data_IF_402401554853
#
_entry.id   IF_402401554853
#
_cell.length_a   1.000
_cell.length_b   1.000
_cell.length_c   1.000
_cell.angle_alpha   90.00
_cell.angle_beta   90.00
_cell.angle_gamma   90.00
#
_symmetry.space_group_name_H-M   'P 1'
#
loop_
_entity.id
_entity.type
_entity.pdbx_description
1 polymer ?
#
# COMPACT_ATOMS: atom_id res chain seq x y z
N UNK A 1 11.88 -4.74 -16.74
CA UNK A 1 12.72 -3.61 -16.60
C UNK A 1 13.92 -3.83 -17.95
N UNK A 2 13.87 -2.29 -18.53
CA UNK A 2 14.88 -2.22 -19.45
C UNK A 2 16.64 -2.65 -19.03
N UNK A 3 17.01 -3.91 -19.62
CA UNK A 3 18.42 -3.81 -19.36
C UNK A 3 19.34 -3.92 -20.46
N UNK A 4 20.71 -3.27 -20.44
CA UNK A 4 21.90 -3.00 -21.58
C UNK A 4 22.62 -2.70 -21.26
N UNK A 5 23.90 -3.49 -22.06
CA UNK A 5 25.30 -2.74 -22.02
C UNK A 5 25.82 -1.62 -22.31
N UNK A 6 26.28 -0.80 -21.87
CA UNK A 6 27.45 0.39 -22.13
C UNK A 6 28.51 -0.28 -23.30
N UNK A 7 29.03 0.77 -23.87
CA UNK A 7 30.29 0.54 -24.84
C UNK A 7 31.25 0.28 -24.27
N UNK A 8 30.99 0.36 -22.30
CA UNK A 8 32.38 -0.28 -21.62
C UNK A 8 32.33 -1.56 -21.27
N UNK A 9 30.82 -2.03 -21.88
CA UNK A 9 30.54 -3.44 -21.62
C UNK A 9 30.25 -3.77 -20.21
N UNK A 10 29.46 -2.70 -19.22
CA UNK A 10 28.94 -2.35 -18.45
C UNK A 10 27.28 -2.81 -18.56
N UNK A 11 26.49 -3.62 -17.32
CA UNK A 11 25.25 -3.88 -17.32
C UNK A 11 24.61 -2.49 -16.74
N UNK A 12 23.71 -2.25 -17.48
CA UNK A 12 22.63 -0.85 -17.19
C UNK A 12 21.23 -0.97 -17.44
N UNK A 13 20.48 -0.43 -16.43
CA UNK A 13 19.26 -0.23 -16.69
C UNK A 13 18.35 1.35 -16.97
N UNK A 14 17.33 0.90 -17.52
CA UNK A 14 16.54 2.01 -17.50
C UNK A 14 15.72 2.11 -16.15
N UNK A 15 15.70 3.21 -15.32
CA UNK A 15 14.73 3.42 -13.66
C UNK A 15 13.74 3.12 -14.17
N UNK A 16 12.95 1.84 -13.49
CA UNK A 16 11.90 1.45 -13.49
C UNK A 16 10.86 1.90 -12.44
N UNK A 17 11.38 3.12 -11.73
CA UNK A 17 10.79 3.95 -10.47
C UNK A 17 11.58 5.24 -9.64
N UNK A 18 11.31 5.78 -9.39
CA UNK A 18 12.43 6.73 -8.03
C UNK A 18 12.45 6.62 -6.93
N UNK A 19 12.20 5.18 -6.59
CA UNK A 19 12.17 4.94 -5.22
C UNK A 19 13.81 4.35 -5.01
N UNK A 20 14.32 3.63 -6.11
CA UNK A 20 15.61 3.04 -6.19
C UNK A 20 17.05 4.07 -6.04
N UNK A 21 16.74 5.24 -7.07
CA UNK A 21 17.71 6.11 -6.80
C UNK A 21 17.50 7.08 -5.85
N UNK A 22 16.29 7.46 -4.89
CA UNK A 22 16.14 8.12 -4.12
C UNK A 22 16.87 7.17 -2.53
N UNK A 23 16.61 5.64 -2.56
CA UNK A 23 17.42 4.55 -1.69
C UNK A 23 19.15 4.86 -1.88
N UNK A 24 19.60 4.87 -2.74
CA UNK A 24 20.79 5.29 -3.48
C UNK A 24 21.48 6.55 -3.02
N UNK A 25 20.85 7.60 -3.43
CA UNK A 25 20.93 9.03 -3.06
C UNK A 25 21.16 9.11 -1.49
N UNK A 26 19.91 8.39 -0.39
CA UNK A 26 19.81 8.58 0.74
C UNK A 26 20.89 8.05 1.32
N UNK A 27 21.71 6.85 1.04
CA UNK A 27 22.94 6.30 1.43
C UNK A 27 24.04 6.47 1.32
N UNK A 28 24.41 7.00 0.04
CA UNK A 28 25.21 7.92 -0.05
C UNK A 28 25.50 9.55 0.89
N UNK A 29 24.27 10.17 1.35
CA UNK A 29 24.02 11.32 1.55
C UNK A 29 23.48 11.34 3.16
N UNK A 30 23.58 10.18 3.46
CA UNK A 30 22.91 9.85 4.54
C UNK A 30 23.50 11.00 6.32
N UNK A 31 24.65 11.10 5.99
CA UNK A 31 25.24 12.16 7.04
C UNK A 31 25.29 13.15 7.12
N UNK A 32 24.39 13.58 5.54
CA UNK A 32 24.57 15.00 5.63
C UNK A 32 22.89 16.09 5.24
N UNK A 33 22.20 14.89 5.37
CA UNK A 33 20.37 14.92 5.20
C UNK A 33 19.63 15.39 6.51
N UNK A 34 19.65 16.16 6.61
CA UNK A 34 18.18 16.93 7.80
C UNK A 34 17.53 15.89 8.07
N UNK A 35 16.84 15.28 8.98
CA UNK A 35 15.80 14.11 9.14
C UNK A 35 14.85 14.71 10.45
N UNK A 36 13.93 14.67 9.95
CA UNK A 36 13.16 13.93 8.84
C UNK A 36 13.73 14.61 7.74
N UNK A 37 13.79 13.73 6.69
CA UNK A 37 14.42 14.14 5.27
C UNK A 37 13.20 13.70 4.25
N UNK A 38 12.22 14.98 3.97
CA UNK A 38 11.63 15.07 2.50
C UNK A 38 12.02 15.63 1.38
N UNK A 39 11.56 15.25 0.81
CA UNK A 39 11.70 15.24 -0.94
C UNK A 39 10.19 14.79 -1.71
N UNK A 40 10.52 15.65 -2.93
CA UNK A 40 9.50 15.36 -4.12
C UNK A 40 10.41 14.96 -5.35
N UNK A 41 10.25 14.04 -6.37
CA UNK A 41 10.90 14.28 -7.36
C UNK A 41 9.73 13.15 -8.73
N UNK A 42 10.19 14.72 -9.74
CA UNK A 42 9.00 14.61 -11.17
C UNK A 42 10.31 13.89 -12.27
N UNK A 43 10.04 12.59 -12.42
CA UNK A 43 11.09 12.52 -13.98
C UNK A 43 10.16 10.92 -14.32
N UNK A 44 10.53 11.12 -15.90
CA UNK A 44 10.44 10.09 -16.39
C UNK A 44 11.09 8.44 -16.24
N UNK A 45 10.11 7.59 -15.81
CA UNK A 45 10.19 6.40 -15.87
C UNK A 45 9.95 5.05 -16.92
N UNK A 46 10.42 4.00 -16.95
CA UNK A 46 10.37 2.98 -18.11
C UNK A 46 10.01 1.85 -17.04
N UNK A 47 9.03 1.18 -17.69
CA UNK A 47 8.56 -0.35 -17.20
C UNK A 47 8.53 -1.11 -18.56
N UNK A 48 8.98 -2.60 -18.64
CA UNK A 48 8.79 -2.89 -20.08
C UNK A 48 7.43 -4.12 -19.67
N UNK A 49 6.36 -3.43 -19.12
CA UNK A 49 5.29 -4.20 -19.26
C UNK A 49 4.28 -4.04 -20.87
N UNK A 50 3.49 -4.59 -20.62
CA UNK A 50 2.79 -4.76 -21.91
C UNK A 50 1.21 -3.47 -22.00
N UNK A 51 1.79 -2.53 -23.08
CA UNK A 51 0.83 -1.34 -23.31
C UNK A 51 -0.73 -1.12 -23.29
N UNK A 52 -1.51 -0.72 -22.72
CA UNK A 52 -2.57 -1.18 -23.29
C UNK A 52 -3.13 0.40 -22.17
N UNK A 53 -4.24 0.77 -22.69
CA UNK A 53 -5.27 2.35 -22.63
C UNK A 53 -4.67 2.33 -21.10
N UNK A 54 -4.10 3.90 -20.56
CA UNK A 54 -3.41 4.48 -19.50
C UNK A 54 -2.51 3.56 -19.15
N UNK A 55 -1.83 2.63 -19.62
CA UNK A 55 -0.82 1.93 -19.60
C UNK A 55 0.07 2.49 -20.30
N UNK A 56 1.81 3.11 -20.51
CA UNK A 56 2.80 3.50 -20.92
C UNK A 56 4.17 2.64 -20.72
N UNK A 57 4.72 2.44 -21.40
CA UNK A 57 6.37 1.74 -21.17
C UNK A 57 7.40 3.14 -21.07
N UNK A 58 7.17 4.10 -21.00
CA UNK A 58 7.36 5.66 -20.78
C UNK A 58 6.61 6.74 -20.11
N UNK A 59 6.52 6.75 -19.01
CA UNK A 59 5.58 7.69 -18.49
C UNK A 59 6.36 8.69 -17.64
N UNK A 60 5.67 9.80 -16.93
CA UNK A 60 6.58 10.68 -15.84
C UNK A 60 5.42 10.39 -14.46
N UNK A 61 6.75 10.10 -13.34
CA UNK A 61 6.07 9.53 -12.15
C UNK A 61 6.57 10.66 -11.37
N UNK A 62 5.24 11.69 -10.23
CA UNK A 62 5.78 12.31 -9.31
C UNK A 62 5.56 11.63 -8.07
N UNK A 63 6.75 11.29 -7.70
CA UNK A 63 6.99 10.67 -6.12
C UNK A 63 7.32 11.96 -4.93
N UNK A 64 7.02 11.86 -3.86
CA UNK A 64 6.94 12.12 -2.38
C UNK A 64 7.76 11.72 -1.31
N UNK A 65 8.49 11.45 -0.61
CA UNK A 65 9.18 10.98 0.36
C UNK A 65 9.51 11.56 1.73
N UNK A 66 9.29 10.76 2.67
CA UNK A 66 9.73 11.05 4.14
C UNK A 66 10.75 10.28 4.94
N UNK A 67 12.06 10.73 4.82
CA UNK A 67 12.67 9.34 5.45
C UNK A 67 13.03 9.85 6.63
N UNK A 68 13.40 8.63 7.83
CA UNK A 68 13.78 8.95 9.18
C UNK A 68 12.29 9.55 10.13
N UNK A 69 11.60 9.28 9.91
CA UNK A 69 10.21 9.34 11.07
C UNK A 69 9.51 8.21 10.92
N UNK A 70 9.04 7.08 12.23
CA UNK A 70 8.42 6.54 12.55
C UNK A 70 6.77 7.09 13.10
N UNK A 71 7.01 8.20 12.94
CA UNK A 71 5.80 8.78 13.24
C UNK A 71 4.27 8.53 12.50
N UNK A 72 3.51 8.29 13.35
CA UNK A 72 2.10 8.57 12.30
C UNK A 72 1.80 9.48 11.49
N UNK A 73 2.09 10.90 12.49
CA UNK A 73 2.48 12.20 11.62
C UNK A 73 2.75 11.80 10.37
N UNK A 74 4.12 10.95 10.06
CA UNK A 74 4.01 11.17 8.64
C UNK A 74 3.12 10.13 7.44
N UNK A 75 2.11 9.32 8.14
CA UNK A 75 1.07 8.86 7.38
C UNK A 75 0.04 9.85 7.04
N UNK A 76 0.13 10.82 8.26
CA UNK A 76 -0.93 11.61 7.46
C UNK A 76 -0.73 12.67 6.94
N UNK A 77 0.66 12.94 7.05
CA UNK A 77 1.02 14.14 6.00
C UNK A 77 1.01 13.32 4.47
N UNK A 78 0.88 12.03 4.31
CA UNK A 78 1.08 11.67 3.15
C UNK A 78 -0.46 11.76 2.34
N UNK A 79 -1.20 11.04 3.38
CA UNK A 79 -2.91 11.47 2.73
C UNK A 79 -3.21 12.66 2.55
N UNK A 80 -2.52 13.93 3.40
CA UNK A 80 -2.83 15.13 2.73
C UNK A 80 -2.41 15.67 1.89
N UNK A 81 -0.85 14.63 1.20
CA UNK A 81 -0.46 15.46 0.54
C UNK A 81 -1.34 15.04 -1.08
N UNK A 82 -1.51 13.81 -0.70
CA UNK A 82 -2.46 12.92 -2.17
C UNK A 82 -3.52 13.88 -1.88
N UNK A 83 -4.81 13.72 -0.59
CA UNK A 83 -5.67 15.07 -0.83
C UNK A 83 -5.64 16.49 -1.58
N UNK A 84 -4.58 17.32 -1.30
CA UNK A 84 -4.48 18.13 -1.56
C UNK A 84 -4.01 18.32 -2.86
N UNK A 85 -3.22 17.45 -3.40
CA UNK A 85 -2.45 17.34 -4.57
C UNK A 85 -3.75 17.44 -5.67
N UNK A 86 -4.77 16.26 -5.39
CA UNK A 86 -5.89 16.01 -6.21
C UNK A 86 -6.54 17.25 -6.43
N UNK A 87 -7.34 17.77 -5.79
CA UNK A 87 -7.86 19.27 -5.28
C UNK A 87 -6.76 20.05 -5.79
N UNK A 88 -5.67 20.67 -5.45
CA UNK A 88 -4.82 21.20 -6.80
C UNK A 88 -4.82 21.27 -8.23
N UNK A 89 -5.10 19.88 -8.87
CA UNK A 89 -5.19 19.47 -10.04
C UNK A 89 -7.04 19.27 -10.24
N UNK A 90 -7.83 19.93 -9.58
CA UNK A 90 -9.25 20.40 -10.03
C UNK A 90 -10.08 19.02 -10.25
N UNK A 91 -9.82 17.68 -9.66
CA UNK A 91 -10.47 16.49 -9.29
C UNK A 91 -11.43 16.69 -8.03
N UNK A 92 -12.96 17.04 -8.43
CA UNK A 92 -13.66 17.40 -7.72
C UNK A 92 -14.61 15.92 -6.88
N UNK A 93 -14.46 14.92 -7.25
CA UNK A 93 -14.80 13.86 -7.01
C UNK A 93 -13.64 12.59 -7.26
N UNK A 94 -13.12 12.25 -6.04
CA UNK A 94 -11.92 11.07 -5.68
C UNK A 94 -12.67 10.29 -4.50
N UNK A 95 -11.70 9.35 -4.12
CA UNK A 95 -12.03 8.58 -3.03
C UNK A 95 -10.33 8.14 -2.58
N UNK A 96 -9.98 8.24 -1.93
CA UNK A 96 -8.50 7.68 -0.99
C UNK A 96 -8.83 6.75 -0.23
N UNK A 97 -8.67 5.55 -0.82
CA UNK A 97 -8.75 4.27 0.21
C UNK A 97 -7.21 3.68 0.85
N UNK A 98 -7.62 3.22 2.20
CA UNK A 98 -6.51 3.81 3.10
C UNK A 98 -6.79 1.95 3.72
N UNK A 99 -5.53 1.18 3.59
CA UNK A 99 -5.38 0.19 4.73
C UNK A 99 -3.83 0.42 5.45
N UNK A 100 -4.02 -0.54 6.24
CA UNK A 100 -2.41 -1.24 6.78
C UNK A 100 -2.20 -2.47 6.85
N UNK A 101 -0.90 -2.58 6.10
CA UNK A 101 -0.40 -3.89 6.45
C UNK A 101 -0.13 -5.00 7.35
N UNK A 102 -0.02 -4.53 8.63
CA UNK A 102 0.46 -4.97 9.64
C UNK A 102 -1.21 -5.85 10.44
N UNK A 103 -2.63 -5.18 9.89
CA UNK A 103 -3.49 -5.60 10.18
C UNK A 103 -3.66 -7.18 10.01
N UNK A 104 -3.27 -7.16 8.37
CA UNK A 104 -3.27 -8.32 7.43
C UNK A 104 -2.12 -9.44 8.17
N UNK A 105 -0.98 -8.74 8.37
CA UNK A 105 -0.04 -9.18 8.86
C UNK A 105 -0.34 -10.52 10.09
N UNK A 106 -0.77 -9.09 10.99
CA UNK A 106 -1.91 -10.06 12.30
C UNK A 106 -2.68 -10.95 12.45
N UNK A 107 -3.33 -10.89 11.01
CA UNK A 107 -4.53 -12.55 11.01
C UNK A 107 -3.19 -13.13 10.32
N UNK A 108 -2.40 -13.27 9.39
CA UNK A 108 -1.84 -14.23 9.53
C UNK A 108 -1.26 -15.01 9.91
N UNK A 109 -0.36 -14.06 11.19
CA UNK A 109 0.23 -14.88 12.24
C UNK A 109 -1.00 -15.31 13.09
N UNK A 110 -1.85 -14.98 13.11
CA UNK A 110 -3.20 -15.36 14.43
C UNK A 110 -3.55 -17.18 13.58
N UNK A 111 -3.32 -16.97 12.23
CA UNK A 111 -3.66 -17.71 11.49
C UNK A 111 -2.87 -19.00 10.99
N UNK A 112 -1.28 -18.64 11.85
CA UNK A 112 -0.21 -19.61 11.32
C UNK A 112 -0.07 -19.55 9.80
N UNK A 113 -0.41 -18.60 9.07
CA UNK A 113 0.35 -18.25 7.59
C UNK A 113 1.14 -17.28 7.46
N UNK A 114 1.80 -17.33 8.03
CA UNK A 114 2.93 -16.18 7.83
C UNK A 114 3.76 -16.39 6.59
N UNK A 115 4.52 -17.55 6.76
CA UNK A 115 5.11 -18.47 5.36
C UNK A 115 4.46 -18.34 4.12
N UNK A 116 3.62 -18.55 4.61
CA UNK A 116 2.17 -18.09 2.81
C UNK A 116 1.60 -16.69 2.43
N UNK A 117 1.97 -15.81 3.03
CA UNK A 117 1.65 -14.44 3.15
C UNK A 117 1.50 -13.74 1.66
N UNK A 118 3.15 -13.94 1.56
CA UNK A 118 2.74 -13.95 -0.12
C UNK A 118 1.96 -14.44 -1.24
N UNK A 119 1.78 -16.03 -0.97
CA UNK A 119 0.79 -16.31 -1.92
C UNK A 119 -0.55 -15.86 -1.11
N UNK A 120 -0.94 -15.92 -0.26
CA UNK A 120 -1.95 -15.36 0.30
C UNK A 120 -2.95 -14.01 -0.74
N UNK A 121 -1.10 -13.27 -0.50
CA UNK A 121 -1.91 -11.66 -0.73
C UNK A 121 -2.25 -11.33 -2.56
N UNK A 122 -1.14 -12.24 -3.04
CA UNK A 122 -1.56 -12.32 -4.19
C UNK A 122 -2.77 -12.58 -4.83
N UNK A 123 -2.98 -13.66 -4.26
CA UNK A 123 -5.04 -14.25 -4.19
C UNK A 123 -5.55 -13.11 -3.95
N UNK A 124 -5.76 -12.31 -2.91
CA UNK A 124 -6.22 -11.20 -2.74
C UNK A 124 -6.30 -9.92 -3.66
N UNK A 125 -5.10 -10.12 -4.09
CA UNK A 125 -5.06 -8.54 -4.80
C UNK A 125 -5.57 -9.14 -6.54
N UNK A 126 -6.61 -10.23 -6.43
CA UNK A 126 -7.31 -10.57 -7.64
C UNK A 126 -8.60 -10.70 -7.36
N UNK A 127 -9.39 -10.25 -5.79
CA UNK A 127 -10.26 -10.54 -5.35
C UNK A 127 -11.61 -9.73 -6.62
N UNK A 128 -10.94 -8.11 -6.93
CA UNK A 128 -12.23 -7.62 -7.41
C UNK A 128 -12.02 -7.99 -8.94
N UNK A 129 -11.32 -9.20 -9.58
CA UNK A 129 -11.20 -9.70 -10.55
C UNK A 129 -12.25 -10.82 -10.83
N UNK A 130 -12.00 -11.83 -9.90
CA UNK A 130 -12.17 -13.34 -10.35
C UNK A 130 -13.22 -13.21 -9.28
N UNK A 131 -13.51 -12.90 -7.91
CA UNK A 131 -14.71 -12.80 -6.85
C UNK A 131 -14.06 -13.74 -6.06
N UNK A 132 -14.53 -13.72 -4.85
CA UNK A 132 -14.11 -14.54 -3.68
C UNK A 132 -14.16 -15.77 -3.19
N UNK A 133 -15.04 -16.67 -3.82
CA UNK A 133 -14.85 -18.01 -4.36
C UNK A 133 -13.86 -18.77 -4.90
N UNK A 134 -12.53 -17.99 -5.93
CA UNK A 134 -12.16 -18.20 -6.91
C UNK A 134 -10.80 -18.22 -6.13
N UNK A 135 -10.89 -17.04 -4.87
CA UNK A 135 -9.93 -16.51 -4.45
C UNK A 135 -9.38 -17.45 -3.33
N UNK A 136 -10.96 -17.78 -2.43
CA UNK A 136 -10.39 -18.86 -1.59
C UNK A 136 -9.79 -20.34 -2.15
N UNK A 137 -10.29 -20.97 -3.41
CA UNK A 137 -9.88 -21.83 -4.13
C UNK A 137 -8.44 -21.29 -4.39
N UNK A 138 -8.13 -20.38 -4.74
CA UNK A 138 -6.49 -19.81 -5.36
C UNK A 138 -5.39 -19.98 -3.86
N UNK A 139 -5.90 -19.72 -2.62
CA UNK A 139 -5.71 -19.72 -1.77
C UNK A 139 -5.40 -21.33 -1.19
N UNK A 140 -5.93 -22.04 -1.29
CA UNK A 140 -6.05 -23.86 -0.81
C UNK A 140 -5.01 -24.20 -1.69
N UNK A 141 -5.10 -24.04 -3.16
CA UNK A 141 -4.34 -24.48 -4.38
C UNK A 141 -3.00 -23.84 -4.29
N UNK A 142 -2.87 -22.31 -4.10
CA UNK A 142 -1.73 -22.05 -4.40
C UNK A 142 -0.75 -21.86 -3.19
N UNK A 143 -1.32 -21.73 -2.10
CA UNK A 143 -1.51 -21.54 -0.81
C UNK A 143 -0.94 -22.50 0.14
N UNK A 144 -1.58 -23.49 0.01
CA UNK A 144 -1.91 -24.50 0.80
C UNK A 144 -2.60 -24.20 2.27
N UNK A 145 -3.39 -22.89 1.81
CA UNK A 145 -4.50 -22.86 3.19
C UNK A 145 -5.15 -23.99 3.73
N UNK A 146 -6.26 -24.04 4.83
CA UNK A 146 -7.41 -25.03 4.49
C UNK A 146 -8.40 -23.71 4.35
N UNK A 147 -9.90 -24.23 4.04
CA UNK A 147 -10.87 -23.92 3.40
C UNK A 147 -11.18 -23.03 4.53
N UNK A 148 -11.09 -23.16 5.84
CA UNK A 148 -11.41 -22.50 6.89
C UNK A 148 -10.63 -20.88 7.11
N UNK A 149 -9.55 -21.10 6.87
CA UNK A 149 -8.36 -20.26 6.81
C UNK A 149 -8.47 -19.14 5.59
N UNK A 150 -8.54 -19.52 4.42
CA UNK A 150 -9.10 -19.10 3.59
C UNK A 150 -10.57 -17.94 3.63
N UNK A 151 -11.34 -18.39 4.38
CA UNK A 151 -12.78 -18.05 4.82
C UNK A 151 -12.24 -16.80 5.60
N UNK A 152 -11.56 -17.19 6.78
CA UNK A 152 -11.02 -16.15 7.66
C UNK A 152 -10.82 -15.37 7.17
N UNK A 153 -9.43 -15.20 5.81
CA UNK A 153 -8.57 -14.11 5.30
C UNK A 153 -10.16 -13.46 4.70
N UNK A 154 -10.51 -14.11 3.98
CA UNK A 154 -11.88 -13.29 3.13
C UNK A 154 -12.54 -12.42 4.14
N UNK A 155 -13.11 -12.41 5.32
CA UNK A 155 -13.65 -12.35 6.60
C UNK A 155 -13.27 -10.25 6.41
N UNK A 156 -11.66 -10.35 5.75
CA UNK A 156 -11.41 -8.82 5.40
C UNK A 156 -11.98 -7.82 4.51
N UNK A 157 -12.04 -8.93 3.23
CA UNK A 157 -13.03 -8.36 2.30
C UNK A 157 -14.35 -8.14 1.91
N UNK A 158 -15.33 -8.52 3.17
CA UNK A 158 -16.25 -8.60 3.53
C UNK A 158 -16.87 -7.43 4.42
N UNK A 159 -15.67 -6.69 4.95
CA UNK A 159 -15.65 -5.16 5.63
C UNK A 159 -16.42 -4.45 5.13
N UNK A 160 -17.55 -3.30 5.31
CA UNK A 160 -18.17 -2.39 4.56
C UNK A 160 -18.60 -1.73 5.47
N UNK A 161 -18.94 -0.16 5.23
CA UNK A 161 -19.63 0.70 5.75
C UNK A 161 -19.02 1.96 6.08
N UNK A 162 -19.20 2.70 7.14
CA UNK A 162 -18.48 3.62 7.82
C UNK A 162 -17.19 2.84 8.08
N UNK A 163 -15.89 4.65 7.86
CA UNK A 163 -14.78 4.30 8.64
C UNK A 163 -14.40 3.63 10.37
N UNK A 164 -15.87 4.30 10.57
CA UNK A 164 -15.60 3.58 12.13
C UNK A 164 -17.00 1.95 12.56
N UNK A 165 -17.48 1.85 11.66
CA UNK A 165 -17.68 0.20 11.81
C UNK A 165 -16.61 -0.89 11.33
N UNK A 166 -15.99 -0.29 10.08
CA UNK A 166 -15.03 -1.05 9.68
C UNK A 166 -13.66 -1.46 10.89
N UNK A 167 -13.63 -0.20 11.60
CA UNK A 167 -12.58 -0.76 12.59
C UNK A 167 -12.96 -1.51 14.00
N UNK A 168 -14.08 -1.39 14.13
CA UNK A 168 -15.00 -2.18 15.25
C UNK A 168 -14.75 -3.51 14.91
N UNK A 169 -15.13 -3.80 13.36
CA UNK A 169 -15.32 -4.95 13.03
C UNK A 169 -14.35 -5.64 12.58
N UNK A 170 -12.88 -4.87 12.15
CA UNK A 170 -11.65 -5.15 12.49
C UNK A 170 -10.26 -5.61 13.81
N UNK A 171 -11.28 -5.12 14.49
CA UNK A 171 -10.60 -5.08 16.13
C UNK A 171 -10.89 -6.75 16.52
N UNK A 172 -12.06 -7.12 16.42
CA UNK A 172 -11.94 -8.90 16.81
C UNK A 172 -10.89 -10.03 16.19
N UNK A 173 -11.07 -9.51 15.03
CA UNK A 173 -10.26 -10.33 13.22
C UNK A 173 -8.61 -10.32 14.21
N UNK A 174 -7.72 -9.33 14.82
CA UNK A 174 -6.45 -8.84 15.59
C UNK A 174 -6.59 -8.91 16.30
N UNK A 175 -7.18 -8.79 17.50
CA UNK A 175 -7.76 -9.08 19.01
C UNK A 175 -6.55 -10.04 19.68
N UNK A 176 -5.66 -9.79 20.85
CA UNK A 176 -4.51 -10.88 20.59
C UNK A 176 -3.13 -11.03 20.23
N UNK A 177 -3.32 -10.29 18.74
CA UNK A 177 -1.80 -10.14 18.12
C UNK A 177 -1.30 -9.02 18.32
N UNK A 178 0.14 -8.61 18.75
CA UNK A 178 0.32 -7.12 19.16
C UNK A 178 0.58 -6.16 17.71
N UNK A 179 1.03 -7.19 16.54
CA UNK A 179 1.13 -6.45 14.99
C UNK A 179 -0.19 -5.81 14.70
N UNK A 180 -1.10 -6.41 14.53
CA UNK A 180 -2.21 -6.32 14.22
C UNK A 180 -3.03 -4.93 14.49
N UNK A 181 -2.75 -5.78 16.33
CA UNK A 181 -3.35 -4.29 17.19
C UNK A 181 -2.63 -2.92 16.84
N UNK A 182 -1.50 -3.37 17.03
CA UNK A 182 -0.93 -1.93 16.41
C UNK A 182 -1.50 -1.18 15.06
N UNK A 183 -1.27 -2.36 13.64
CA UNK A 183 -1.81 -1.35 12.81
C UNK A 183 -3.35 -0.96 12.90
N UNK A 184 -3.90 -1.41 13.87
CA UNK A 184 -5.26 -0.84 13.76
C UNK A 184 -5.31 0.24 14.41
N UNK A 185 -4.61 0.63 15.84
CA UNK A 185 -4.77 2.08 16.21
C UNK A 185 -3.96 3.08 15.12
N UNK A 186 -2.85 2.67 14.23
CA UNK A 186 -2.49 3.24 13.36
C UNK A 186 -3.26 3.69 12.54
N UNK A 187 -4.70 2.97 11.95
CA UNK A 187 -5.36 3.13 11.15
C UNK A 187 -6.43 4.06 11.50
N UNK A 188 -6.63 4.30 13.01
CA UNK A 188 -7.78 4.87 13.76
C UNK A 188 -7.18 6.35 13.74
N UNK A 189 -5.86 6.66 14.22
CA UNK A 189 -4.88 7.74 14.34
C UNK A 189 -4.92 8.61 13.37
N UNK A 190 -4.56 7.51 11.62
CA UNK A 190 -4.33 8.59 10.62
C UNK A 190 -5.92 8.83 10.20
N UNK A 191 -6.78 8.43 10.38
CA UNK A 191 -8.61 8.64 9.97
C UNK A 191 -8.72 9.83 10.69
N UNK A 192 -8.38 9.71 12.03
CA UNK A 192 -8.51 10.74 13.01
C UNK A 192 -7.59 12.14 12.78
N UNK A 193 -6.53 12.00 12.53
CA UNK A 193 -5.06 13.22 12.10
C UNK A 193 -5.92 13.74 10.91
N UNK A 194 -6.21 13.08 9.42
CA UNK A 194 -7.06 13.76 8.04
C UNK A 194 -8.21 14.57 8.39
N UNK A 195 -9.46 13.84 9.15
CA UNK A 195 -10.71 14.59 9.79
C UNK A 195 -10.06 16.19 10.68
N UNK A 196 -9.02 15.61 11.79
CA UNK A 196 -8.67 17.03 12.66
C UNK A 196 -8.04 18.16 11.36
N UNK A 197 -7.57 17.59 9.99
CA UNK A 197 -6.92 18.69 9.54
C UNK A 197 -7.84 19.00 8.11
N UNK A 198 -9.09 18.89 8.46
CA UNK A 198 -9.72 18.83 7.16
C UNK A 198 -10.49 18.48 6.56
N UNK A 199 -9.80 17.06 6.27
CA UNK A 199 -10.28 16.16 4.85
C UNK A 199 -11.83 15.42 5.26
N UNK A 200 -12.86 15.51 4.16
CA UNK A 200 -13.69 15.26 4.67
C UNK A 200 -13.53 13.86 4.70
N UNK A 201 -14.55 13.02 5.71
CA UNK A 201 -14.58 11.39 6.25
C UNK A 201 -14.98 10.91 4.61
N UNK A 202 -15.90 11.65 3.39
CA UNK A 202 -16.39 11.30 2.02
C UNK A 202 -15.39 11.07 1.43
N UNK A 203 -14.37 11.59 1.43
CA UNK A 203 -13.09 11.85 0.51
C UNK A 203 -11.91 10.39 1.38
N UNK A 204 -11.99 9.90 2.27
CA UNK A 204 -11.10 9.07 2.45
C UNK A 204 -11.82 7.60 3.21
N UNK A 205 -11.46 6.37 2.49
CA UNK A 205 -12.53 5.37 3.28
C UNK A 205 -11.38 4.02 3.25
N UNK A 206 -11.23 3.43 4.89
CA UNK A 206 -10.86 2.10 5.05
C UNK A 206 -11.13 0.99 3.68
N UNK A 207 -10.36 0.73 3.40
CA UNK A 207 -10.23 -0.47 2.13
C UNK A 207 -9.38 -1.59 2.83
N UNK A 208 -9.49 -2.72 3.29
CA UNK A 208 -8.87 -3.66 4.00
C UNK A 208 -8.34 -4.79 2.80
N UNK A 209 -9.60 -4.71 1.83
CA UNK A 209 -8.75 -5.68 0.93
C UNK A 209 -7.57 -5.20 -0.38
N UNK A 210 -6.94 -4.01 0.04
CA UNK A 210 -6.25 -3.09 -0.91
C UNK A 210 -4.94 -4.38 0.11
N UNK A 211 -4.47 -5.37 -1.56
CA UNK A 211 -3.48 -6.11 -1.05
C UNK A 211 -1.83 -5.54 -1.88
N UNK A 212 -2.24 -4.28 -2.16
CA UNK A 212 -1.13 -3.94 -3.14
C UNK A 212 0.40 -4.03 -2.31
N UNK A 213 1.73 -4.20 -3.63
CA UNK A 213 2.70 -3.86 -2.61
C UNK A 213 3.46 -5.09 -2.34
N UNK A 214 3.03 -6.42 -2.50
CA UNK A 214 3.15 -7.42 -1.49
C UNK A 214 4.48 -7.92 -0.65
N UNK A 215 5.55 -7.11 -1.19
CA UNK A 215 7.16 -7.18 -1.13
C UNK A 215 7.74 -6.03 -0.76
N UNK A 216 6.84 -4.67 -0.71
CA UNK A 216 7.31 -3.18 -0.82
C UNK A 216 6.87 -2.36 0.15
N UNK A 217 4.94 -2.65 0.54
CA UNK A 217 5.00 -2.32 1.63
C UNK A 217 4.76 -2.60 3.22
N UNK A 218 5.24 -2.22 3.87
CA UNK A 218 5.37 -2.69 5.48
C UNK A 218 4.43 -2.00 6.29
N UNK A 219 3.51 -1.11 6.16
CA UNK A 219 2.35 0.19 6.70
C UNK A 219 1.68 0.48 6.13
N UNK A 220 1.25 1.79 6.40
CA UNK A 220 0.21 2.05 5.83
C UNK A 220 0.13 2.37 3.77
N UNK A 221 -0.75 2.23 3.39
CA UNK A 221 -1.39 1.66 2.02
C UNK A 221 -2.04 2.40 1.38
N UNK A 222 -2.04 3.35 0.60
CA UNK A 222 -3.18 4.53 0.01
C UNK A 222 -3.18 4.08 -1.13
N UNK A 223 -4.71 3.95 -1.94
CA UNK A 223 -4.71 3.74 -3.41
C UNK A 223 -6.14 4.68 -3.75
N UNK A 224 -5.29 5.55 -4.93
CA UNK A 224 -6.75 6.70 -5.21
C UNK A 224 -7.82 6.31 -6.41
N UNK A 225 -9.02 6.09 -6.26
CA UNK A 225 -9.82 6.34 -7.25
C UNK A 225 -10.71 7.52 -7.55
N UNK A 226 -10.69 7.55 -9.15
CA UNK A 226 -11.23 8.83 -9.43
C UNK A 226 -12.80 8.51 -10.36
#
# INVERSE_FOLDING_TARGET
LYRFQDHGGRDVGMRFDLTVPLARFAAQHFHNLGMPFKRYHIATVWRGENAQRGRYREFMQCDFDTIGSLSVATDIETGLVIHDLLVALGFEQFTIRLNNREVLNGLLEKLDLVEKATLILRSLDKLSRIGPEKVAAEMVTSAGTSNEQAAEVLKLSELSGSNDQVLKDLAPLVAGNEVGEEGLDRLARILSGLQAAGVSGSRIQLDVSIARGLDYYTGAIYETFL
#
